data_IF_567699281224
#
_entry.id   IF_567699281224
#
_cell.length_a   1.000
_cell.length_b   1.000
_cell.length_c   1.000
_cell.angle_alpha   90.00
_cell.angle_beta   90.00
_cell.angle_gamma   90.00
#
_symmetry.space_group_name_H-M   'P 1'
#
loop_
_entity.id
_entity.type
_entity.pdbx_description
1 polymer ?
#
# COMPACT_ATOMS: atom_id res chain seq x y z
N UNK A 1 32.01 18.48 46.98
CA UNK A 1 31.57 19.30 45.89
C UNK A 1 31.19 18.83 44.52
N UNK A 2 29.51 17.87 44.91
CA UNK A 2 29.27 17.07 43.78
C UNK A 2 28.89 18.27 42.80
N UNK A 3 29.34 18.17 41.47
CA UNK A 3 29.30 19.04 39.96
C UNK A 3 28.20 17.91 39.49
N UNK A 4 26.91 17.46 39.80
CA UNK A 4 26.02 16.79 38.97
C UNK A 4 25.80 17.31 37.64
N UNK A 5 26.72 17.32 36.50
CA UNK A 5 26.04 17.34 35.12
C UNK A 5 24.77 16.71 34.55
N UNK A 6 24.03 17.07 35.02
CA UNK A 6 22.50 17.11 34.17
C UNK A 6 22.83 16.70 33.14
N UNK A 7 23.39 15.80 32.15
CA UNK A 7 23.30 15.00 30.99
C UNK A 7 21.83 15.13 29.87
N UNK A 8 21.45 16.20 29.38
CA UNK A 8 19.93 16.43 29.09
C UNK A 8 20.24 15.75 27.80
N UNK A 9 20.00 14.25 27.48
CA UNK A 9 19.51 14.01 26.65
C UNK A 9 17.96 13.97 26.47
N UNK A 10 17.78 14.46 25.67
CA UNK A 10 16.39 15.08 24.91
C UNK A 10 15.79 13.67 24.87
N UNK A 11 14.90 12.99 25.19
CA UNK A 11 14.49 11.49 24.71
C UNK A 11 13.99 12.09 23.54
N UNK A 12 14.54 11.06 22.24
CA UNK A 12 13.54 11.48 21.30
C UNK A 12 12.03 10.20 21.98
N UNK A 13 11.26 11.43 21.74
CA UNK A 13 9.99 10.81 21.80
C UNK A 13 9.12 10.06 20.30
N UNK A 14 9.80 8.86 20.50
CA UNK A 14 9.33 7.74 19.41
C UNK A 14 7.88 7.36 19.54
N UNK A 15 6.97 7.98 19.90
CA UNK A 15 5.59 8.17 20.35
C UNK A 15 4.66 8.45 18.92
N UNK A 16 3.44 8.42 19.15
CA UNK A 16 2.15 7.97 18.10
C UNK A 16 1.66 9.93 17.95
N UNK A 17 2.24 10.48 19.41
CA UNK A 17 2.43 12.35 18.97
C UNK A 17 3.52 12.49 18.62
N UNK A 18 4.73 12.07 18.41
CA UNK A 18 5.99 12.16 17.69
C UNK A 18 5.66 13.34 16.54
N UNK A 19 6.20 14.86 15.97
CA UNK A 19 6.19 15.42 15.08
C UNK A 19 6.54 14.76 13.28
N UNK A 20 7.31 14.08 13.73
CA UNK A 20 7.60 13.42 12.47
C UNK A 20 6.51 12.11 11.64
N UNK A 21 6.07 11.57 13.18
CA UNK A 21 4.70 10.25 12.43
C UNK A 21 3.70 11.46 12.21
N UNK A 22 3.28 11.99 12.81
CA UNK A 22 2.21 13.20 12.59
C UNK A 22 2.06 13.51 11.64
N UNK A 23 3.54 14.31 10.74
CA UNK A 23 3.57 15.04 9.34
C UNK A 23 3.54 13.99 8.15
N UNK A 24 4.22 12.54 8.57
CA UNK A 24 3.72 11.70 7.82
C UNK A 24 1.97 11.09 7.13
N UNK A 25 1.72 11.06 8.99
CA UNK A 25 0.28 11.05 8.77
C UNK A 25 -0.47 11.87 7.98
N UNK A 26 -0.67 13.00 7.51
CA UNK A 26 -0.71 14.31 7.08
C UNK A 26 -0.70 14.62 6.27
N UNK A 27 1.00 14.24 5.12
CA UNK A 27 1.17 14.25 3.93
C UNK A 27 0.62 12.89 2.82
N UNK A 28 0.04 11.56 3.64
CA UNK A 28 -0.15 10.63 3.03
C UNK A 28 -1.90 10.83 3.14
N UNK A 29 -2.32 11.05 4.11
CA UNK A 29 -3.68 12.06 3.60
C UNK A 29 -3.94 12.52 3.21
N UNK A 30 -3.26 13.88 2.92
CA UNK A 30 -3.24 14.70 1.89
C UNK A 30 -2.68 14.16 0.21
N UNK A 31 -1.75 13.68 0.14
CA UNK A 31 -1.47 12.91 -1.12
C UNK A 31 -2.79 11.84 -1.45
N UNK A 32 -3.28 11.57 -0.39
CA UNK A 32 -4.17 10.45 -1.39
C UNK A 32 -5.39 10.81 -1.71
N UNK A 33 -6.10 11.89 -0.50
CA UNK A 33 -7.25 13.12 -1.14
C UNK A 33 -7.06 13.35 -2.26
N UNK A 34 -5.91 14.59 -2.94
CA UNK A 34 -5.72 14.75 -3.91
C UNK A 34 -5.60 13.35 -5.30
N UNK A 35 -5.21 12.75 -4.96
CA UNK A 35 -4.93 11.59 -6.12
C UNK A 35 -6.23 10.76 -6.02
N UNK A 36 -7.12 10.59 -5.52
CA UNK A 36 -8.38 9.99 -5.62
C UNK A 36 -9.10 9.96 -6.59
N UNK A 37 -9.06 11.13 -7.37
CA UNK A 37 -9.74 11.00 -8.85
C UNK A 37 -9.34 10.31 -9.67
N UNK A 38 -7.71 10.14 -9.92
CA UNK A 38 -7.02 8.94 -10.93
C UNK A 38 -7.25 7.88 -10.45
N UNK A 39 -7.68 7.31 -8.63
CA UNK A 39 -7.96 5.83 -8.61
C UNK A 39 -9.25 5.91 -9.22
N UNK A 40 -10.53 6.67 -9.12
CA UNK A 40 -12.13 6.36 -9.54
C UNK A 40 -12.45 7.14 -10.48
N UNK A 41 -11.68 7.90 -11.31
CA UNK A 41 -11.86 8.00 -12.66
C UNK A 41 -10.93 8.05 -13.90
N UNK A 42 -9.67 7.48 -13.44
CA UNK A 42 -8.81 7.16 -14.57
C UNK A 42 -9.33 6.18 -15.73
N UNK A 43 -9.97 4.90 -15.17
CA UNK A 43 -10.63 3.79 -15.77
C UNK A 43 -12.04 4.59 -17.13
N UNK A 44 -12.47 5.45 -16.14
CA UNK A 44 -13.63 6.43 -16.85
C UNK A 44 -12.95 7.15 -17.67
N UNK A 45 -12.21 7.55 -17.81
CA UNK A 45 -11.40 8.93 -18.46
C UNK A 45 -11.14 8.10 -19.58
N UNK A 46 -10.32 6.55 -19.57
CA UNK A 46 -9.92 6.07 -20.63
C UNK A 46 -10.52 5.53 -21.71
N UNK A 47 -11.95 5.16 -21.34
CA UNK A 47 -12.84 4.15 -22.05
C UNK A 47 -13.77 5.23 -22.17
N UNK A 48 -14.52 6.14 -21.21
CA UNK A 48 -15.62 7.29 -22.30
C UNK A 48 -15.12 8.30 -22.64
N UNK A 49 -13.82 8.87 -22.38
CA UNK A 49 -13.45 10.09 -22.93
C UNK A 49 -12.62 9.60 -24.25
N UNK A 50 -11.61 9.27 -23.60
CA UNK A 50 -10.32 8.64 -24.83
C UNK A 50 -11.26 7.39 -25.89
N UNK A 51 -12.01 6.90 -25.22
CA UNK A 51 -12.74 5.73 -26.21
C UNK A 51 -11.84 4.35 -26.44
N UNK A 52 -10.69 4.36 -25.54
CA UNK A 52 -9.93 3.21 -25.51
C UNK A 52 -10.72 1.77 -24.84
N UNK A 53 -10.43 0.89 -25.65
CA UNK A 53 -10.79 -0.52 -25.09
C UNK A 53 -9.78 -0.62 -23.48
N UNK A 54 -11.29 -1.30 -22.65
CA UNK A 54 -10.51 -1.81 -21.34
C UNK A 54 -9.28 -2.27 -20.99
N UNK A 55 -8.74 -3.35 -21.68
CA UNK A 55 -7.24 -3.87 -21.89
C UNK A 55 -6.16 -2.73 -21.54
N UNK A 56 -6.70 -1.65 -22.60
CA UNK A 56 -5.10 -0.73 -22.39
C UNK A 56 -5.51 0.06 -20.83
N UNK A 57 -6.13 0.44 -20.18
CA UNK A 57 -6.36 0.86 -18.68
C UNK A 57 -5.59 -0.37 -18.08
N UNK A 58 -5.38 -1.41 -17.97
CA UNK A 58 -4.89 -2.67 -17.67
C UNK A 58 -3.58 -2.50 -17.86
N UNK A 59 -3.10 -2.29 -19.37
CA UNK A 59 -1.68 -2.19 -19.80
C UNK A 59 -1.30 -1.12 -18.84
N UNK A 60 -1.50 -0.06 -18.75
CA UNK A 60 -1.51 1.18 -17.97
C UNK A 60 -0.78 1.19 -16.44
N UNK A 61 -2.32 0.68 -15.85
CA UNK A 61 -1.97 0.15 -14.80
C UNK A 61 -0.62 -0.97 -14.20
N UNK A 62 -0.92 -1.96 -15.00
CA UNK A 62 0.28 -2.84 -14.92
C UNK A 62 1.35 -2.51 -15.13
N UNK A 63 1.76 -1.47 -15.92
CA UNK A 63 2.98 -0.68 -16.56
C UNK A 63 3.53 0.09 -15.01
N UNK A 64 2.32 0.91 -14.38
CA UNK A 64 2.67 2.22 -13.40
C UNK A 64 3.03 0.55 -12.34
N UNK A 65 2.50 -0.48 -11.85
CA UNK A 65 2.32 -1.31 -10.24
C UNK A 65 3.98 -1.90 -10.44
N UNK A 66 4.18 -2.37 -11.99
CA UNK A 66 5.50 -3.00 -12.54
C UNK A 66 6.99 -2.23 -11.53
N UNK A 67 6.77 -1.07 -12.55
CA UNK A 67 7.69 -0.18 -12.14
C UNK A 67 7.74 0.53 -10.81
N UNK A 68 6.72 0.58 -10.11
CA UNK A 68 6.64 1.15 -8.82
C UNK A 68 7.36 -0.11 -7.94
N UNK A 69 7.65 -1.42 -8.43
CA UNK A 69 7.89 -2.15 -7.40
C UNK A 69 9.80 -1.94 -7.75
N UNK A 70 9.67 -2.40 -8.95
CA UNK A 70 11.13 -2.35 -9.04
C UNK A 70 11.77 -1.13 -8.47
N UNK A 71 11.32 0.53 -9.23
CA UNK A 71 11.90 1.41 -7.80
C UNK A 71 11.73 1.44 -7.19
N UNK A 72 10.86 0.38 -6.19
CA UNK A 72 10.60 0.22 -4.98
C UNK A 72 12.22 -0.24 -3.98
N UNK A 73 12.82 -1.15 -5.12
CA UNK A 73 13.98 -1.83 -4.64
C UNK A 73 15.33 -0.52 -4.47
N UNK A 74 15.22 0.23 -6.13
CA UNK A 74 15.97 1.09 -5.57
C UNK A 74 15.96 2.16 -4.48
N UNK A 75 14.68 2.61 -4.32
CA UNK A 75 14.54 3.78 -3.53
C UNK A 75 14.68 3.05 -1.57
N UNK A 76 14.72 1.89 -1.22
CA UNK A 76 15.52 0.89 -0.37
C UNK A 76 16.93 1.48 -0.13
N UNK A 77 17.97 1.78 -1.06
CA UNK A 77 18.94 2.48 -1.05
C UNK A 77 19.10 3.98 -1.28
N UNK A 78 18.24 4.43 -1.70
CA UNK A 78 18.48 5.78 -1.76
C UNK A 78 18.00 6.66 -0.29
N UNK A 79 17.07 5.68 0.41
CA UNK A 79 16.55 6.47 2.25
C UNK A 79 18.05 6.12 2.51
N UNK A 80 18.70 4.56 2.51
CA UNK A 80 19.99 4.51 3.01
C UNK A 80 21.60 5.80 2.79
N UNK A 81 21.02 6.13 1.80
CA UNK A 81 22.20 7.06 1.19
C UNK A 81 21.89 8.86 1.54
N UNK A 82 20.90 9.15 0.92
CA UNK A 82 20.23 10.47 0.87
C UNK A 82 18.98 10.63 2.05
N UNK A 83 18.95 9.42 2.65
CA UNK A 83 17.45 9.72 3.46
C UNK A 83 16.61 9.50 3.12
N UNK A 84 15.44 8.81 3.96
CA UNK A 84 14.12 8.64 4.00
C UNK A 84 13.46 10.03 3.52
N UNK A 85 13.37 11.07 4.08
CA UNK A 85 12.70 12.50 3.57
C UNK A 85 13.04 13.09 2.15
N UNK A 86 13.87 12.62 1.61
CA UNK A 86 14.27 13.33 0.21
C UNK A 86 14.01 12.28 -0.25
N UNK A 87 14.00 10.91 -0.24
CA UNK A 87 13.76 9.84 -1.13
C UNK A 87 11.94 10.16 -0.90
N UNK A 88 11.29 10.28 -0.30
CA UNK A 88 9.69 10.17 -0.73
C UNK A 88 9.40 11.93 -1.07
N UNK A 89 10.36 13.22 -0.86
CA UNK A 89 9.90 14.08 -1.83
C UNK A 89 10.44 13.87 -3.32
N UNK A 90 11.17 12.92 -3.85
CA UNK A 90 10.95 12.51 -4.69
C UNK A 90 10.16 11.81 -5.64
N UNK A 91 9.46 11.31 -5.07
CA UNK A 91 8.12 10.30 -5.28
C UNK A 91 7.27 10.96 -5.28
N UNK A 92 6.80 12.51 -4.64
CA UNK A 92 5.66 13.52 -4.29
C UNK A 92 5.79 14.21 -5.51
N UNK A 93 7.00 14.30 -6.16
CA UNK A 93 7.55 15.42 -7.74
C UNK A 93 6.82 14.17 -8.19
N UNK A 94 7.13 13.05 -8.43
CA UNK A 94 6.37 12.59 -9.53
C UNK A 94 4.89 12.44 -9.21
N UNK A 95 4.71 12.42 -8.35
CA UNK A 95 2.78 12.34 -8.13
C UNK A 95 2.10 13.74 -8.51
N UNK A 96 2.93 14.54 -9.26
CA UNK A 96 2.29 15.92 -9.58
C UNK A 96 2.21 15.36 -11.04
N UNK A 97 2.91 14.45 -11.54
CA UNK A 97 2.31 13.66 -13.05
C UNK A 97 0.87 13.49 -12.94
N UNK A 98 0.31 12.95 -12.05
CA UNK A 98 -1.28 11.60 -11.81
C UNK A 98 -1.77 13.09 -12.28
N UNK A 99 -2.17 14.40 -12.36
CA UNK A 99 -2.81 14.94 -12.99
C UNK A 99 -2.69 15.32 -14.22
N UNK A 100 -2.15 15.28 -14.93
CA UNK A 100 -1.55 15.33 -16.06
C UNK A 100 -2.23 14.60 -17.19
N UNK A 101 -1.76 13.33 -16.36
CA UNK A 101 -3.06 11.71 -16.95
C UNK A 101 -4.35 12.55 -18.04
N UNK A 102 -4.69 13.35 -16.77
CA UNK A 102 -6.33 13.66 -17.40
C UNK A 102 -6.09 14.98 -18.64
N UNK A 103 -4.89 15.14 -19.17
CA UNK A 103 -4.86 16.23 -20.29
C UNK A 103 -4.41 15.52 -21.48
N UNK A 104 -4.19 14.36 -21.45
CA UNK A 104 -2.90 13.76 -22.49
C UNK A 104 -4.02 12.10 -23.17
N UNK A 105 -4.59 12.60 -24.36
CA UNK A 105 -5.18 12.16 -25.23
C UNK A 105 -4.41 10.59 -26.06
N UNK A 106 -3.06 11.18 -26.17
CA UNK A 106 -1.89 10.79 -26.58
C UNK A 106 -1.79 8.96 -25.72
N UNK A 107 -1.49 7.97 -26.62
CA UNK A 107 -1.45 6.17 -26.11
C UNK A 107 0.18 6.37 -25.54
N UNK A 108 1.12 6.93 -26.26
CA UNK A 108 2.57 6.80 -25.79
C UNK A 108 2.96 8.03 -24.89
N UNK A 109 2.41 9.16 -24.59
CA UNK A 109 2.14 10.25 -24.07
C UNK A 109 1.31 9.61 -22.20
N UNK A 110 0.96 8.93 -22.56
CA UNK A 110 -0.15 7.79 -21.23
C UNK A 110 1.10 6.98 -21.02
N UNK A 111 1.52 6.53 -22.15
CA UNK A 111 2.30 5.04 -21.25
C UNK A 111 3.36 5.93 -20.64
N UNK A 112 3.90 7.17 -21.23
CA UNK A 112 5.36 8.24 -20.36
C UNK A 112 4.95 8.35 -19.31
N UNK A 113 3.66 9.06 -19.10
CA UNK A 113 3.39 9.34 -17.92
C UNK A 113 3.14 8.38 -16.81
N UNK A 114 2.70 7.19 -17.20
CA UNK A 114 2.26 6.32 -16.51
C UNK A 114 3.42 5.75 -15.58
N UNK A 115 4.53 5.52 -16.77
CA UNK A 115 5.88 5.07 -16.72
C UNK A 115 6.77 5.88 -15.46
N UNK A 116 6.24 7.19 -15.55
CA UNK A 116 7.40 8.05 -14.80
C UNK A 116 6.53 8.15 -13.19
N UNK A 117 5.23 8.47 -13.69
CA UNK A 117 4.71 8.33 -11.76
C UNK A 117 4.37 6.36 -11.45
N UNK A 118 4.85 5.55 -12.32
CA UNK A 118 5.58 4.19 -11.36
C UNK A 118 6.44 4.38 -10.59
N UNK A 119 7.49 5.03 -11.56
CA UNK A 119 9.18 5.20 -10.98
C UNK A 119 9.45 6.22 -9.98
N UNK A 120 8.12 6.78 -9.77
CA UNK A 120 8.27 7.97 -8.40
C UNK A 120 7.13 7.11 -7.26
N UNK A 121 6.34 6.06 -7.69
CA UNK A 121 5.60 5.69 -6.27
C UNK A 121 6.20 4.88 -5.62
N UNK A 122 7.75 4.31 -6.72
CA UNK A 122 8.57 3.21 -5.61
C UNK A 122 9.43 4.23 -4.08
N UNK A 123 9.90 5.12 -4.62
CA UNK A 123 10.56 6.42 -3.57
C UNK A 123 9.17 6.39 -2.35
N UNK A 124 8.22 6.91 -2.51
CA UNK A 124 7.05 7.25 -2.17
C UNK A 124 6.70 6.19 -1.46
N UNK A 125 6.64 5.13 -1.90
CA UNK A 125 5.64 3.92 -0.82
C UNK A 125 7.00 3.61 0.03
N UNK A 126 8.25 3.10 -0.28
CA UNK A 126 9.47 2.58 0.44
C UNK A 126 9.55 3.72 1.78
N UNK A 127 9.94 5.00 1.20
CA UNK A 127 10.21 6.11 1.96
C UNK A 127 9.68 5.92 3.25
N UNK A 128 8.01 6.01 3.11
CA UNK A 128 7.16 6.22 3.75
C UNK A 128 6.72 5.20 4.72
N UNK A 129 7.03 4.08 4.16
CA UNK A 129 6.91 3.06 5.15
C UNK A 129 8.56 2.97 6.02
N UNK A 130 9.39 3.52 5.48
CA UNK A 130 10.77 3.18 6.45
C UNK A 130 10.48 4.59 7.60
N UNK A 131 9.86 5.47 6.83
CA UNK A 131 9.92 6.79 8.11
C UNK A 131 8.79 6.72 9.39
N UNK A 132 7.55 5.43 8.76
CA UNK A 132 6.81 5.37 9.57
C UNK A 132 7.70 4.09 11.03
N UNK A 133 8.51 2.97 10.20
CA UNK A 133 9.12 2.19 11.51
C UNK A 133 10.40 2.97 11.60
N UNK A 134 10.82 4.05 11.66
CA UNK A 134 12.07 4.82 12.58
C UNK A 134 11.48 5.78 13.36
N UNK A 135 9.97 6.22 13.13
CA UNK A 135 9.51 6.97 13.87
C UNK A 135 8.63 6.23 15.09
N UNK A 136 8.70 5.37 15.29
CA UNK A 136 7.38 4.75 16.33
C UNK A 136 8.40 3.18 17.15
N UNK A 137 8.23 3.13 18.12
CA UNK A 137 8.29 2.36 19.00
C UNK A 137 8.07 0.98 18.59
N UNK A 138 9.11 -0.07 18.37
CA UNK A 138 8.42 -1.16 18.37
C UNK A 138 7.21 -1.67 19.09
N UNK A 139 6.84 -1.35 20.64
CA UNK A 139 5.74 -1.84 20.99
C UNK A 139 4.76 -1.19 20.73
N UNK A 140 4.92 0.03 20.07
CA UNK A 140 3.54 0.31 19.25
C UNK A 140 3.63 0.47 17.68
N UNK A 141 3.99 0.43 17.41
CA UNK A 141 4.33 -0.39 15.82
C UNK A 141 2.98 -0.64 14.86
N UNK A 142 2.01 -1.35 15.61
CA UNK A 142 1.19 -2.05 15.23
C UNK A 142 -0.12 -1.32 15.08
N UNK A 143 -0.37 -0.26 15.68
CA UNK A 143 -1.11 0.66 16.38
C UNK A 143 -0.54 1.94 15.63
N UNK A 144 0.39 2.37 15.48
CA UNK A 144 1.08 3.64 14.42
C UNK A 144 1.20 2.70 13.20
N UNK A 145 1.13 1.63 12.18
CA UNK A 145 0.86 1.31 10.91
C UNK A 145 -0.38 1.34 10.59
N UNK A 146 -1.29 0.91 11.82
CA UNK A 146 -3.00 0.98 11.51
C UNK A 146 -3.61 2.74 11.72
N UNK A 147 -2.61 3.36 11.94
CA UNK A 147 -2.93 4.96 11.89
C UNK A 147 -2.44 5.88 10.97
N UNK A 148 -1.14 5.73 10.45
CA UNK A 148 -0.24 5.31 9.09
C UNK A 148 -1.45 4.97 7.82
N UNK A 149 -1.56 3.93 7.51
CA UNK A 149 -2.75 3.06 6.88
C UNK A 149 -4.15 3.56 6.81
N UNK A 150 -4.68 3.93 7.78
CA UNK A 150 -5.83 4.75 8.16
C UNK A 150 -5.84 6.07 7.47
N UNK A 151 -4.95 6.82 7.63
CA UNK A 151 -4.77 8.04 6.98
C UNK A 151 -4.75 8.32 5.74
N UNK A 152 -4.29 7.16 4.70
CA UNK A 152 -4.38 7.11 3.42
C UNK A 152 -5.65 6.43 3.21
N UNK A 153 -6.48 5.46 3.80
CA UNK A 153 -7.30 5.12 3.45
C UNK A 153 -8.70 6.38 3.18
N UNK A 154 -8.62 7.16 4.78
CA UNK A 154 -9.60 8.35 4.45
C UNK A 154 -9.38 9.10 3.49
N UNK A 155 -8.20 9.99 3.44
CA UNK A 155 -7.56 10.68 2.23
C UNK A 155 -8.31 10.03 1.04
N UNK A 156 -8.04 9.02 0.74
CA UNK A 156 -8.62 8.45 -0.43
C UNK A 156 -10.36 8.43 -0.38
N UNK A 157 -10.85 7.97 0.37
CA UNK A 157 -12.61 7.79 0.99
C UNK A 157 -13.06 9.09 0.68
N UNK A 158 -12.72 10.39 1.46
CA UNK A 158 -12.82 11.55 1.29
C UNK A 158 -12.35 12.39 -0.07
N UNK A 159 -11.91 12.10 -0.62
CA UNK A 159 -11.12 12.71 -1.87
C UNK A 159 -11.94 12.17 -2.71
N UNK A 160 -12.35 10.86 -3.14
CA UNK A 160 -13.28 9.53 -3.84
C UNK A 160 -14.75 10.87 -3.95
N UNK A 161 -15.13 10.76 -2.24
CA UNK A 161 -16.36 11.59 -2.27
C UNK A 161 -16.24 12.98 -3.06
N UNK A 162 -15.43 13.77 -2.88
CA UNK A 162 -15.49 15.04 -3.29
C UNK A 162 -15.49 14.96 -4.39
N UNK A 163 -14.29 14.12 -5.32
CA UNK A 163 -14.25 13.70 -6.68
C UNK A 163 -15.77 13.53 -7.34
N UNK A 164 -16.82 12.55 -6.85
CA UNK A 164 -18.05 12.65 -6.98
C UNK A 164 -18.87 13.66 -7.30
N UNK A 165 -18.83 14.61 -6.28
CA UNK A 165 -19.63 15.89 -6.38
C UNK A 165 -19.09 16.85 -7.14
N UNK A 166 -17.99 16.59 -7.43
CA UNK A 166 -17.60 17.84 -8.14
C UNK A 166 -17.74 17.44 -9.84
N UNK A 167 -17.24 16.26 -10.00
CA UNK A 167 -17.27 15.67 -11.76
C UNK A 167 -18.35 16.45 -12.26
N UNK A 168 -19.57 16.47 -11.79
CA UNK A 168 -20.59 16.99 -12.76
C UNK A 168 -20.53 18.41 -13.16
N UNK A 169 -19.48 19.16 -12.70
CA UNK A 169 -19.47 20.52 -12.96
C UNK A 169 -18.01 20.56 -13.80
N UNK A 170 -17.34 20.18 -13.50
CA UNK A 170 -15.93 20.42 -13.85
C UNK A 170 -15.12 18.94 -14.87
N UNK A 171 -14.67 19.29 -15.82
CA UNK A 171 -14.02 18.56 -16.73
C UNK A 171 -12.35 17.77 -16.72
N UNK A 172 -12.41 16.77 -16.73
CA UNK A 172 -11.84 15.83 -16.58
C UNK A 172 -10.13 16.75 -16.76
N UNK A 173 -9.72 17.58 -17.68
CA UNK A 173 -8.39 18.35 -17.51
C UNK A 173 -8.27 19.31 -16.32
N UNK A 174 -9.31 20.01 -16.08
CA UNK A 174 -9.97 20.79 -14.85
C UNK A 174 -9.25 20.34 -13.31
N UNK A 175 -9.89 18.75 -13.42
CA UNK A 175 -9.54 18.05 -12.23
C UNK A 175 -8.37 17.62 -12.34
N UNK A 176 -7.41 17.15 -13.39
CA UNK A 176 -6.68 16.98 -13.76
C UNK A 176 -5.15 18.25 -12.92
N UNK A 177 -5.82 19.45 -13.32
CA UNK A 177 -5.02 20.58 -13.36
C UNK A 177 -5.22 20.74 -11.61
N UNK A 178 -6.26 20.75 -10.90
CA UNK A 178 -6.56 20.77 -9.59
C UNK A 178 -5.86 19.84 -8.73
N UNK A 179 -5.66 19.09 -9.44
CA UNK A 179 -3.99 17.77 -8.53
C UNK A 179 -3.37 17.92 -8.69
N UNK A 180 -2.51 18.24 -9.95
CA UNK A 180 -1.30 18.84 -9.98
C UNK A 180 -1.15 19.91 -9.20
N UNK A 181 -1.57 20.79 -8.99
CA UNK A 181 -1.82 21.87 -8.32
C UNK A 181 -1.88 21.60 -6.59
N UNK A 182 -2.66 20.66 -6.25
CA UNK A 182 -2.63 20.06 -4.59
C UNK A 182 -1.51 19.50 -4.44
N UNK A 183 -1.03 18.32 -5.47
CA UNK A 183 0.01 17.84 -5.14
C UNK A 183 1.25 18.74 -4.95
N UNK A 184 1.74 20.26 -5.61
CA UNK A 184 2.79 21.04 -5.43
C UNK A 184 2.52 21.85 -3.68
N UNK A 185 1.63 21.46 -3.31
CA UNK A 185 1.14 22.01 -2.39
C UNK A 185 1.90 21.00 -1.33
N UNK A 186 0.95 19.67 -1.15
CA UNK A 186 1.54 18.39 -0.39
C UNK A 186 3.06 18.26 -0.38
N UNK A 187 3.67 18.44 -1.34
CA UNK A 187 5.41 18.71 -1.75
C UNK A 187 6.08 20.16 -0.45
N UNK A 188 4.93 20.78 -0.53
CA UNK A 188 5.51 21.91 0.48
C UNK A 188 5.40 21.57 2.10
N UNK A 189 4.10 21.05 2.36
CA UNK A 189 3.87 20.29 3.54
C UNK A 189 4.55 19.38 3.79
N UNK A 190 5.33 18.41 2.66
CA UNK A 190 5.96 17.39 3.10
C UNK A 190 7.61 17.98 3.58
N UNK A 191 8.08 19.04 2.65
CA UNK A 191 9.31 19.66 2.91
C UNK A 191 9.40 20.28 4.13
N UNK A 192 8.63 20.74 4.87
CA UNK A 192 8.21 21.72 5.89
C UNK A 192 7.91 20.83 7.24
N UNK A 193 7.57 20.12 7.23
CA UNK A 193 6.54 19.19 8.18
C UNK A 193 7.58 18.09 8.22
N UNK A 194 8.12 17.56 8.03
CA UNK A 194 8.92 16.25 7.93
C UNK A 194 10.01 16.76 8.64
N UNK A 195 10.54 16.21 9.40
CA UNK A 195 12.34 17.00 9.96
C UNK A 195 13.12 15.88 9.32
N UNK A 196 14.11 16.85 9.27
CA UNK A 196 15.20 16.08 8.44
C UNK A 196 15.74 14.79 8.96
N UNK A 197 16.71 14.21 7.95
CA UNK A 197 16.80 13.08 8.35
C UNK A 197 18.05 13.36 9.15
N UNK A 198 18.32 12.73 10.31
CA UNK A 198 19.39 12.94 11.51
C UNK A 198 20.73 11.91 10.76
N UNK A 199 21.82 13.20 11.21
CA UNK A 199 23.12 12.86 10.46
C UNK A 199 23.36 11.77 10.68
N UNK A 200 22.86 11.01 11.89
CA UNK A 200 23.32 9.69 12.18
C UNK A 200 23.28 8.27 11.47
N UNK A 201 22.52 8.09 10.11
CA UNK A 201 22.25 7.66 9.11
C UNK A 201 23.99 7.78 8.26
N UNK A 202 24.82 8.49 8.25
CA UNK A 202 25.93 9.42 7.53
C UNK A 202 26.74 8.22 7.87
N UNK A 203 26.73 7.81 8.84
CA UNK A 203 28.01 6.99 9.92
C UNK A 203 28.86 5.69 9.06
N UNK A 204 28.01 4.99 8.36
CA UNK A 204 28.37 3.81 7.66
C UNK A 204 28.76 4.44 6.32
N UNK A 205 30.00 4.28 5.77
CA UNK A 205 30.94 4.62 4.38
C UNK A 205 29.68 3.66 3.76
N UNK A 206 28.69 4.12 3.03
CA UNK A 206 27.78 3.58 1.85
C UNK A 206 29.19 2.95 1.18
N UNK A 207 29.41 1.46 1.32
CA UNK A 207 30.11 0.47 0.25
C UNK A 207 29.72 0.30 -0.94
N UNK A 208 30.62 0.33 -1.72
CA UNK A 208 30.07 0.58 -3.17
C UNK A 208 29.56 -0.62 -3.51
N UNK A 209 29.09 -1.00 -2.91
CA UNK A 209 28.38 -2.41 -2.92
C UNK A 209 27.21 -1.94 -4.15
N UNK A 210 27.18 -3.19 -5.13
CA UNK A 210 26.19 -3.36 -6.44
C UNK A 210 24.73 -3.02 -5.64
N UNK A 211 23.70 -2.93 -6.39
CA UNK A 211 22.19 -2.71 -5.77
C UNK A 211 22.55 -4.14 -5.45
N UNK A 212 22.46 -5.20 -6.19
CA UNK A 212 22.26 -6.89 -6.00
C UNK A 212 23.20 -7.24 -5.00
N UNK A 213 24.18 -6.79 -4.66
CA UNK A 213 25.04 -7.40 -3.48
C UNK A 213 24.64 -6.74 -1.77
N UNK A 214 23.83 -5.68 -1.90
CA UNK A 214 23.71 -4.68 -0.50
C UNK A 214 22.01 -6.19 -0.67
N UNK A 215 21.06 -6.69 -1.44
CA UNK A 215 20.24 -7.31 -0.82
C UNK A 215 20.46 -8.65 -0.90
N UNK A 216 21.43 -9.36 -1.07
CA UNK A 216 21.91 -10.93 -1.25
C UNK A 216 21.76 -11.49 0.00
N UNK A 217 22.15 -11.12 1.11
CA UNK A 217 22.39 -11.03 2.36
C UNK A 217 20.82 -11.58 2.76
N UNK A 218 20.14 -10.87 2.56
CA UNK A 218 18.49 -10.30 2.70
C UNK A 218 17.76 -11.76 2.16
N UNK A 219 18.05 -12.19 0.75
CA UNK A 219 17.78 -13.28 0.02
C UNK A 219 17.86 -14.90 0.45
N UNK A 220 19.08 -14.56 1.63
CA UNK A 220 19.53 -15.87 1.63
C UNK A 220 18.58 -16.60 2.97
N UNK A 221 17.92 -15.53 3.81
CA UNK A 221 17.09 -15.71 5.07
C UNK A 221 15.58 -16.34 4.71
N UNK A 222 15.65 -17.21 5.75
CA UNK A 222 14.51 -17.85 5.83
C UNK A 222 13.22 -17.70 6.34
N UNK A 223 13.18 -16.14 7.38
CA UNK A 223 12.53 -15.39 7.51
C UNK A 223 11.84 -14.09 6.78
N UNK A 224 12.40 -14.26 6.11
CA UNK A 224 12.35 -12.92 4.57
C UNK A 224 11.86 -13.19 3.94
N UNK A 225 12.58 -15.01 3.30
CA UNK A 225 11.18 -15.90 2.13
C UNK A 225 9.89 -15.72 2.60
N UNK A 226 9.43 -16.08 4.02
CA UNK A 226 8.44 -16.41 4.34
C UNK A 226 7.38 -15.31 4.68
N UNK A 227 8.21 -14.04 5.31
CA UNK A 227 7.61 -12.79 4.66
C UNK A 227 7.17 -12.16 3.77
N UNK A 228 8.24 -12.47 2.25
CA UNK A 228 7.74 -12.00 0.90
C UNK A 228 6.67 -13.18 0.71
N UNK A 229 6.77 -14.71 0.82
CA UNK A 229 5.69 -15.28 0.15
C UNK A 229 4.04 -14.71 0.92
N UNK A 230 4.11 -15.23 2.30
CA UNK A 230 2.70 -14.26 2.72
C UNK A 230 2.02 -12.94 1.80
N UNK A 231 3.66 -11.92 1.53
CA UNK A 231 3.16 -11.19 0.63
C UNK A 231 2.24 -11.27 -0.37
N UNK A 232 3.21 -12.15 -0.98
CA UNK A 232 3.10 -12.67 -2.54
C UNK A 232 1.88 -13.00 -2.75
N UNK A 233 1.26 -14.37 -1.91
CA UNK A 233 0.17 -15.56 -2.01
C UNK A 233 -1.31 -14.19 -1.58
N UNK A 234 -0.84 -13.19 -0.12
CA UNK A 234 -2.60 -12.61 -0.23
C UNK A 234 -2.67 -11.78 -1.22
N UNK A 235 -1.20 -10.49 -1.57
CA UNK A 235 -1.58 -9.81 -2.55
C UNK A 235 -2.25 -9.85 -3.96
N UNK A 236 -1.81 -11.50 -4.26
CA UNK A 236 -1.87 -11.65 -5.58
C UNK A 236 -3.90 -11.78 -5.50
N UNK A 237 -3.84 -12.69 -4.31
CA UNK A 237 -5.51 -12.73 -4.46
C UNK A 237 -6.28 -11.45 -4.35
N UNK A 238 -5.62 -10.39 -3.91
CA UNK A 238 -6.13 -9.13 -3.71
C UNK A 238 -6.04 -8.42 -5.49
N UNK A 239 -5.06 -8.52 -5.85
CA UNK A 239 -5.22 -8.18 -6.84
C UNK A 239 -6.47 -8.40 -7.72
N UNK A 240 -6.89 -10.05 -7.92
CA UNK A 240 -7.70 -10.47 -8.41
C UNK A 240 -9.02 -9.78 -7.98
N UNK A 241 -9.45 -10.08 -6.44
CA UNK A 241 -10.28 -9.48 -6.19
C UNK A 241 -10.77 -8.09 -6.15
N UNK A 242 -9.89 -7.19 -6.23
CA UNK A 242 -10.05 -5.79 -6.95
C UNK A 242 -10.65 -5.58 -8.19
N UNK A 243 -10.20 -6.52 -9.47
CA UNK A 243 -10.59 -6.17 -10.54
C UNK A 243 -12.32 -7.10 -10.48
N UNK A 244 -12.44 -8.17 -10.02
CA UNK A 244 -13.42 -8.93 -9.87
C UNK A 244 -14.81 -8.64 -9.05
N UNK A 245 -14.67 -8.17 -8.00
CA UNK A 245 -15.33 -7.62 -7.31
C UNK A 245 -16.42 -6.73 -7.89
N UNK A 246 -15.53 -5.13 -8.32
CA UNK A 246 -16.63 -4.14 -9.29
C UNK A 246 -17.36 -4.90 -9.99
N UNK A 247 -16.69 -6.16 -10.84
CA UNK A 247 -17.18 -6.33 -11.96
C UNK A 247 -18.38 -6.74 -12.20
N UNK A 248 -18.04 -8.13 -10.80
CA UNK A 248 -19.53 -9.42 -10.68
C UNK A 248 -20.68 -8.29 -9.79
N UNK A 249 -20.68 -7.46 -8.86
CA UNK A 249 -22.08 -6.62 -8.33
C UNK A 249 -22.10 -6.28 -9.79
N UNK A 250 -21.22 -5.64 -10.29
CA UNK A 250 -22.28 -4.99 -11.57
C UNK A 250 -22.85 -5.86 -12.44
N UNK A 251 -22.67 -7.24 -12.84
CA UNK A 251 -23.23 -8.27 -13.56
C UNK A 251 -24.26 -8.58 -12.87
N UNK A 252 -23.95 -8.58 -11.51
CA UNK A 252 -25.04 -9.58 -11.03
C UNK A 252 -26.10 -8.28 -10.35
N UNK A 253 -26.21 -7.30 -9.84
CA UNK A 253 -27.05 -6.07 -9.97
C UNK A 253 -27.52 -5.44 -11.17
N UNK A 254 -26.67 -5.30 -12.16
CA UNK A 254 -27.16 -4.37 -13.26
C UNK A 254 -27.55 -2.79 -13.07
N UNK A 255 -26.39 -2.65 -12.08
CA UNK A 255 -26.21 -0.97 -11.63
C UNK A 255 -25.04 -0.43 -11.71
N UNK A 256 -24.98 0.41 -11.86
CA UNK A 256 -23.90 0.69 -12.15
C UNK A 256 -22.71 1.94 -10.73
N UNK A 257 -23.73 1.97 -9.92
CA UNK A 257 -24.10 2.48 -8.89
C UNK A 257 -23.10 1.70 -7.75
N UNK A 258 -23.96 0.37 -7.93
CA UNK A 258 -23.65 -0.32 -6.74
C UNK A 258 -22.07 -0.33 -6.45
N UNK A 259 -20.98 -0.77 -7.02
CA UNK A 259 -19.99 -0.81 -7.53
C UNK A 259 -18.80 -0.20 -6.21
N UNK A 260 -19.42 1.26 -6.29
CA UNK A 260 -18.94 2.52 -5.58
C UNK A 260 -19.24 2.80 -4.68
N UNK A 261 -20.89 2.21 -4.16
CA UNK A 261 -21.55 1.79 -2.97
C UNK A 261 -20.35 1.04 -2.07
N UNK A 262 -20.61 -0.03 -2.58
CA UNK A 262 -19.53 -1.37 -2.00
C UNK A 262 -18.36 -0.76 -1.74
N UNK A 263 -17.47 0.44 -2.81
CA UNK A 263 -15.97 0.49 -2.66
C UNK A 263 -16.30 1.59 -1.32
N UNK A 264 -17.26 2.55 -0.96
CA UNK A 264 -17.39 3.20 0.02
C UNK A 264 -17.54 2.20 1.37
N UNK A 265 -18.25 1.61 1.51
CA UNK A 265 -18.79 0.71 2.78
C UNK A 265 -17.70 0.04 3.38
N UNK A 266 -16.86 -0.78 2.25
CA UNK A 266 -15.62 -1.91 2.50
C UNK A 266 -14.03 -0.77 2.69
N UNK A 267 -14.66 0.41 2.63
CA UNK A 267 -13.41 0.91 2.80
C UNK A 267 -13.23 1.41 4.18
N UNK A 268 -14.46 1.85 4.98
CA UNK A 268 -15.23 2.10 6.18
C UNK A 268 -14.66 1.16 7.01
N UNK A 269 -15.01 -0.36 6.65
CA UNK A 269 -14.74 -1.56 7.49
C UNK A 269 -13.36 -1.35 7.51
N UNK A 270 -13.03 -1.18 6.21
CA UNK A 270 -11.63 -1.78 6.02
C UNK A 270 -10.30 -0.24 7.55
N UNK A 271 -11.17 0.52 7.43
CA UNK A 271 -10.47 1.37 8.50
C UNK A 271 -10.17 1.27 9.98
N UNK A 272 -11.89 0.69 10.15
CA UNK A 272 -12.11 -0.27 11.39
C UNK A 272 -10.71 -1.45 11.85
N UNK A 273 -11.00 -2.42 10.70
CA UNK A 273 -10.04 -3.21 11.02
C UNK A 273 -8.85 -2.83 11.43
N UNK A 274 -8.20 -1.48 10.44
CA UNK A 274 -6.59 -1.48 10.70
C UNK A 274 -6.46 -1.18 11.59
N UNK A 275 -7.42 -0.24 12.20
CA UNK A 275 -6.80 0.45 13.89
C UNK A 275 -7.02 -1.17 15.06
N UNK A 276 -8.58 -1.67 14.96
CA UNK A 276 -8.19 -2.89 15.73
C UNK A 276 -7.14 -3.44 15.52
N UNK A 277 -7.11 -4.20 14.52
CA UNK A 277 -5.98 -4.89 13.92
C UNK A 277 -4.69 -4.65 14.45
N UNK A 278 -4.41 -2.99 14.72
CA UNK A 278 -3.23 -2.67 15.38
C UNK A 278 -2.96 -2.23 16.86
N UNK A 279 -3.71 -2.19 17.29
CA UNK A 279 -4.49 -2.19 18.74
C UNK A 279 -4.25 -3.53 19.18
N UNK A 280 -4.68 -4.50 18.84
CA UNK A 280 -4.84 -6.23 19.39
C UNK A 280 -3.51 -6.62 18.91
N UNK A 281 -2.37 -6.33 17.85
CA UNK A 281 -1.32 -6.56 17.83
C UNK A 281 0.02 -6.11 18.78
N UNK A 282 -0.18 -4.54 19.32
CA UNK A 282 0.22 -4.23 19.66
C UNK A 282 -0.02 -4.98 21.49
N UNK A 283 -0.90 -6.01 21.68
CA UNK A 283 -2.04 -5.90 23.22
C UNK A 283 -1.40 -7.62 22.94
N UNK A 284 -1.73 -8.60 21.97
CA UNK A 284 -1.93 -9.77 21.77
C UNK A 284 -0.48 -10.38 21.21
N UNK A 285 0.30 -9.42 21.02
CA UNK A 285 1.39 -10.07 20.13
C UNK A 285 1.09 -9.94 18.73
N UNK A 286 1.89 -10.61 17.72
CA UNK A 286 1.94 -10.48 15.66
C UNK A 286 0.88 -11.54 15.84
N UNK A 287 1.55 -12.81 16.54
CA UNK A 287 0.41 -13.93 15.85
C UNK A 287 -0.88 -14.26 16.08
N UNK A 288 -1.13 -13.95 17.22
CA UNK A 288 -3.06 -13.56 16.79
C UNK A 288 -3.52 -13.24 15.42
N UNK A 289 -3.56 -11.81 15.68
CA UNK A 289 -4.33 -10.69 14.55
C UNK A 289 -3.85 -11.35 13.39
N UNK A 290 -2.75 -11.55 12.80
CA UNK A 290 -1.79 -11.53 11.43
C UNK A 290 -2.68 -13.40 11.35
N UNK A 291 -2.50 -14.19 11.99
CA UNK A 291 -3.60 -15.56 11.94
C UNK A 291 -5.10 -15.40 11.34
N UNK A 292 -5.59 -14.83 12.26
CA UNK A 292 -7.06 -14.58 12.32
C UNK A 292 -7.34 -13.64 11.17
N UNK A 293 -6.36 -12.28 10.33
CA UNK A 293 -6.80 -11.55 9.34
C UNK A 293 -6.52 -12.90 8.14
N UNK A 294 -5.43 -13.50 7.98
CA UNK A 294 -5.08 -14.58 6.77
C UNK A 294 -6.23 -15.52 6.80
N UNK A 295 -7.04 -15.92 7.87
CA UNK A 295 -8.49 -16.91 7.95
C UNK A 295 -9.02 -16.21 7.44
N UNK A 296 -9.70 -15.16 8.19
CA UNK A 296 -10.62 -13.76 7.40
C UNK A 296 -10.99 -13.76 5.99
N UNK A 297 -9.80 -13.75 5.52
CA UNK A 297 -9.22 -13.26 3.87
C UNK A 297 -9.76 -14.99 3.04
N UNK A 298 -9.09 -16.02 3.59
CA UNK A 298 -9.64 -17.07 2.94
C UNK A 298 -10.88 -17.54 3.32
N UNK A 299 -11.15 -17.40 4.35
CA UNK A 299 -12.91 -17.41 4.42
C UNK A 299 -13.98 -16.62 3.69
N UNK A 300 -13.67 -15.47 3.78
CA UNK A 300 -14.16 -14.76 2.60
C UNK A 300 -13.91 -14.50 1.18
N UNK A 301 -12.84 -15.68 0.79
CA UNK A 301 -12.93 -16.02 -0.67
C UNK A 301 -13.71 -17.13 -1.24
N UNK A 302 -13.72 -18.14 -0.13
CA UNK A 302 -14.50 -19.60 0.26
C UNK A 302 -16.12 -19.03 0.19
N UNK A 303 -16.26 -17.59 1.17
CA UNK A 303 -17.65 -17.68 0.56
C UNK A 303 -18.17 -16.88 -0.52
N UNK A 304 -17.57 -16.13 -1.22
CA UNK A 304 -17.55 -15.54 -2.48
C UNK A 304 -17.25 -16.51 -3.49
N UNK A 305 -17.01 -17.52 -3.58
CA UNK A 305 -16.87 -18.77 -4.40
C UNK A 305 -17.51 -19.22 -4.15
N UNK A 306 -18.82 -19.52 -3.42
CA UNK A 306 -19.85 -20.35 -3.01
C UNK A 306 -21.15 -19.47 -3.27
N UNK A 307 -21.35 -18.31 -3.58
CA UNK A 307 -22.32 -17.23 -3.23
C UNK A 307 -22.39 -16.15 -4.22
N UNK A 308 -21.15 -15.94 -5.00
CA UNK A 308 -21.35 -14.96 -6.09
C UNK A 308 -22.61 -14.42 -7.04
N UNK A 309 -23.27 -15.31 -6.98
CA UNK A 309 -24.38 -15.13 -8.01
C UNK A 309 -25.87 -14.25 -6.97
N UNK A 310 -25.26 -13.64 -5.33
CA UNK A 310 -25.96 -12.59 -4.76
C UNK A 310 -25.10 -11.39 -4.48
N UNK A 311 -25.82 -10.26 -4.68
CA UNK A 311 -25.20 -8.92 -4.70
C UNK A 311 -25.17 -8.72 -2.86
N UNK A 312 -25.99 -9.23 -2.47
CA UNK A 312 -25.78 -8.89 -0.91
C UNK A 312 -24.53 -10.17 -0.15
N UNK A 313 -24.27 -11.07 -0.83
CA UNK A 313 -23.15 -11.92 -0.46
C UNK A 313 -21.98 -11.11 -0.84
N UNK A 314 -21.76 -10.66 -2.58
CA UNK A 314 -21.02 -10.50 -2.57
C UNK A 314 -20.54 -9.20 -1.88
N UNK A 315 -21.34 -8.37 -1.37
CA UNK A 315 -21.57 -7.15 -0.14
C UNK A 315 -20.45 -7.39 1.09
N UNK A 316 -21.05 -8.48 1.67
CA UNK A 316 -20.84 -9.29 2.94
C UNK A 316 -19.56 -9.78 3.22
N UNK A 317 -19.32 -10.84 2.18
CA UNK A 317 -17.85 -11.65 2.10
C UNK A 317 -16.70 -10.53 1.01
N UNK A 318 -17.23 -9.42 0.09
CA UNK A 318 -16.53 -8.52 -0.29
C UNK A 318 -15.96 -7.71 0.63
N UNK A 319 -16.68 -6.67 1.84
CA UNK A 319 -16.18 -5.90 2.45
C UNK A 319 -15.27 -7.11 3.68
N UNK A 320 -15.68 -8.20 4.51
CA UNK A 320 -14.90 -8.71 4.80
C UNK A 320 -13.91 -9.09 4.50
N UNK A 321 -13.35 -9.24 2.97
CA UNK A 321 -12.28 -9.57 2.72
C UNK A 321 -11.36 -8.44 2.34
N UNK A 322 -12.05 -7.27 1.97
CA UNK A 322 -11.16 -6.17 1.95
C UNK A 322 -10.83 -5.54 3.43
N UNK A 323 -11.72 -5.96 4.21
CA UNK A 323 -10.89 -5.91 5.90
C UNK A 323 -10.22 -6.07 6.14
N UNK A 324 -10.36 -7.37 6.44
CA UNK A 324 -8.94 -8.40 6.78
C UNK A 324 -7.62 -8.44 5.55
N UNK A 325 -7.70 -8.25 4.65
CA UNK A 325 -6.92 -7.85 3.43
C UNK A 325 -6.17 -6.65 3.77
N UNK A 326 -6.55 -5.34 4.62
CA UNK A 326 -6.20 -4.47 4.66
C UNK A 326 -5.79 -4.19 6.35
N UNK A 327 -6.13 -5.77 7.11
CA UNK A 327 -5.58 -5.76 8.50
C UNK A 327 -4.34 -6.24 8.36
N UNK A 328 -4.17 -7.49 7.22
CA UNK A 328 -2.52 -7.75 6.95
C UNK A 328 -1.53 -6.77 6.56
N UNK A 329 -2.02 -6.34 5.67
CA UNK A 329 -1.51 -4.55 5.43
C UNK A 329 -0.46 -4.26 6.42
N UNK A 330 -1.67 -3.92 6.98
CA UNK A 330 -1.24 -2.82 8.10
C UNK A 330 -0.32 -3.45 9.48
N UNK A 331 -0.22 -4.99 9.38
CA UNK A 331 0.93 -5.64 9.96
C UNK A 331 1.90 -5.78 9.76
N UNK A 332 2.34 -5.44 8.17
CA UNK A 332 3.48 -5.75 7.22
C UNK A 332 4.56 -5.09 7.78
N UNK A 333 4.63 -3.47 8.66
CA UNK A 333 5.54 -2.32 9.11
C UNK A 333 6.10 -3.30 10.42
N UNK A 334 5.49 -3.76 11.02
CA UNK A 334 5.46 -4.63 12.19
C UNK A 334 6.49 -5.91 11.62
N UNK A 335 6.06 -6.71 10.67
CA UNK A 335 6.88 -7.64 10.58
C UNK A 335 8.32 -7.54 10.11
N UNK A 336 8.25 -6.56 9.03
CA UNK A 336 9.71 -6.09 8.24
C UNK A 336 10.66 -5.62 9.79
N UNK A 337 9.68 -5.04 10.79
CA UNK A 337 10.93 -4.57 11.76
C UNK A 337 11.20 -6.14 12.48
N UNK A 338 10.47 -6.61 12.96
CA UNK A 338 10.80 -7.73 13.64
C UNK A 338 11.61 -9.57 12.84
N UNK A 339 11.65 -9.17 11.56
CA UNK A 339 13.02 -9.84 10.58
C UNK A 339 13.83 -8.85 10.34
N UNK A 340 13.52 -7.61 9.75
CA UNK A 340 14.79 -7.01 9.72
C UNK A 340 15.81 -6.49 10.92
N UNK A 341 17.24 -6.28 10.45
CA UNK A 341 18.30 -5.39 11.06
C UNK A 341 18.25 -4.59 11.14
N UNK A 342 18.72 -3.96 12.17
CA UNK A 342 18.72 -2.33 12.31
C UNK A 342 18.88 -1.37 10.53
N UNK A 343 19.88 -2.12 10.20
CA UNK A 343 20.11 -1.51 8.65
C UNK A 343 19.42 -2.11 7.59
N UNK A 344 18.83 -3.19 7.66
CA UNK A 344 17.70 -3.76 6.82
C UNK A 344 16.63 -3.28 6.46
N UNK A 345 16.07 -2.79 7.33
CA UNK A 345 14.79 -1.92 7.07
C UNK A 345 14.58 -1.25 6.02
N UNK A 346 15.06 -0.69 5.41
CA UNK A 346 15.10 0.02 4.37
C UNK A 346 14.96 -0.79 3.01
N UNK A 347 15.83 -2.00 3.04
CA UNK A 347 15.80 -2.64 1.53
C UNK A 347 15.00 -3.24 1.83
N UNK A 348 14.40 -4.10 3.33
CA UNK A 348 13.12 -5.29 3.52
C UNK A 348 11.77 -4.36 2.93
N UNK A 349 11.59 -3.44 3.10
CA UNK A 349 10.61 -2.59 2.81
C UNK A 349 10.58 -2.42 1.45
N UNK A 350 11.54 -2.19 0.73
CA UNK A 350 11.71 -2.09 -0.79
C UNK A 350 11.39 -3.54 -1.63
N UNK A 351 12.22 -4.40 -0.83
CA UNK A 351 12.11 -6.18 -1.57
C UNK A 351 10.03 -6.04 -1.31
N UNK A 352 9.50 -5.97 -0.30
CA UNK A 352 8.14 -5.65 0.13
C UNK A 352 7.34 -5.29 -0.80
N UNK A 353 7.62 -4.28 -1.37
CA UNK A 353 6.76 -3.23 -2.45
C UNK A 353 6.76 -3.92 -3.48
N UNK A 354 8.16 -4.40 -3.76
CA UNK A 354 8.53 -5.52 -4.85
C UNK A 354 7.93 -6.63 -5.30
N UNK A 355 7.65 -7.09 -4.19
CA UNK A 355 6.73 -8.34 -3.69
C UNK A 355 5.14 -8.02 -4.22
N UNK A 356 4.80 -6.98 -3.64
CA UNK A 356 3.46 -6.40 -3.40
C UNK A 356 3.43 -5.90 -4.72
N UNK A 357 3.55 -5.34 -5.43
CA UNK A 357 3.24 -5.04 -7.00
C UNK A 357 3.16 -6.17 -8.23
N UNK A 358 4.41 -6.79 -7.61
CA UNK A 358 4.59 -8.04 -8.63
C UNK A 358 3.06 -9.01 -8.65
N UNK A 359 3.09 -9.06 -7.34
CA UNK A 359 1.22 -10.04 -6.67
C UNK A 359 0.43 -9.00 -7.41
N UNK A 360 0.37 -7.97 -7.30
CA UNK A 360 -0.47 -7.19 -7.98
C UNK A 360 -1.26 -6.82 -9.01
N UNK A 361 0.14 -7.23 -10.38
CA UNK A 361 -0.09 -7.48 -11.47
C UNK A 361 0.19 -8.26 -11.87
N UNK A 362 0.18 -9.77 -11.37
CA UNK A 362 0.07 -11.18 -11.35
C UNK A 362 -1.64 -11.13 -11.29
N UNK A 363 -1.95 -11.08 -10.10
CA UNK A 363 -3.25 -11.07 -9.46
C UNK A 363 -4.27 -10.43 -10.30
N UNK A 364 -4.15 -9.15 -10.92
CA UNK A 364 -5.16 -8.24 -11.82
C UNK A 364 -4.77 -8.61 -13.39
N UNK A 365 -4.01 -9.45 -13.82
CA UNK A 365 -4.04 -10.55 -15.01
C UNK A 365 -4.34 -11.52 -15.09
N UNK A 366 -4.28 -12.56 -14.10
CA UNK A 366 -4.95 -14.06 -14.05
C UNK A 366 -6.24 -14.02 -13.74
N UNK A 367 -6.55 -12.63 -12.67
CA UNK A 367 -8.02 -12.43 -12.12
C UNK A 367 -9.06 -11.98 -13.33
N UNK A 368 -8.64 -10.97 -14.42
CA UNK A 368 -9.62 -10.58 -15.73
C UNK A 368 -9.48 -12.03 -16.23
N UNK A 369 -8.63 -13.12 -16.48
CA UNK A 369 -8.94 -13.73 -17.49
C UNK A 369 -9.57 -14.44 -16.72
N UNK A 370 -9.44 -15.22 -15.50
CA UNK A 370 -10.43 -16.22 -15.11
C UNK A 370 -11.72 -16.07 -14.77
N UNK A 371 -12.17 -14.55 -14.09
CA UNK A 371 -13.55 -14.11 -14.43
C UNK A 371 -14.12 -14.26 -15.91
N UNK A 372 -13.87 -14.55 -16.87
CA UNK A 372 -14.69 -14.50 -18.43
C UNK A 372 -14.60 -16.40 -18.58
N UNK A 373 -13.52 -16.91 -17.59
CA UNK A 373 -13.94 -18.45 -18.03
C UNK A 373 -15.17 -18.88 -17.00
N UNK A 374 -14.83 -18.55 -15.52
CA UNK A 374 -16.20 -18.93 -14.93
C UNK A 374 -15.61 -17.71 -13.34
N UNK A 375 -17.07 -17.28 -12.81
CA UNK A 375 -17.17 -16.06 -12.08
C UNK A 375 -16.72 -16.35 -10.40
N UNK A 376 -17.09 -17.84 -10.25
CA UNK A 376 -16.18 -17.94 -9.10
C UNK A 376 -14.49 -18.92 -8.97
N UNK A 377 -14.21 -18.97 -9.91
CA UNK A 377 -12.66 -19.46 -10.39
C UNK A 377 -11.66 -18.33 -9.49
N UNK A 378 -11.95 -16.90 -9.62
CA UNK A 378 -10.77 -16.31 -8.66
C UNK A 378 -10.86 -16.40 -7.77
N UNK A 379 -11.92 -16.77 -6.89
CA UNK A 379 -12.23 -17.06 -5.19
C UNK A 379 -11.59 -18.26 -5.26
N UNK A 380 -12.19 -18.92 -5.56
CA UNK A 380 -11.44 -20.71 -5.28
C UNK A 380 -9.75 -20.38 -5.45
N UNK A 381 -9.53 -19.75 -6.34
CA UNK A 381 -7.82 -19.73 -6.51
C UNK A 381 -7.43 -18.83 -5.18
N UNK A 382 -8.04 -17.67 -5.17
CA UNK A 382 -8.21 -16.79 -3.99
C UNK A 382 -8.17 -17.52 -2.65
N UNK A 383 -9.32 -18.37 -2.70
CA UNK A 383 -9.11 -19.65 -1.14
C UNK A 383 -7.86 -20.18 -0.85
N UNK A 384 -7.36 -20.79 -1.98
CA UNK A 384 -6.01 -21.35 -1.89
C UNK A 384 -4.83 -20.87 -1.40
N UNK A 385 -4.75 -19.93 -2.10
CA UNK A 385 -3.57 -18.46 -2.19
C UNK A 385 -3.60 -18.20 -0.94
N UNK A 386 -4.74 -17.81 0.00
CA UNK A 386 -5.25 -17.30 1.40
C UNK A 386 -4.90 -18.20 2.27
N UNK A 387 -5.31 -19.86 1.88
CA UNK A 387 -4.91 -21.26 2.90
C UNK A 387 -2.98 -21.10 2.74
N UNK A 388 -2.24 -21.00 1.81
CA UNK A 388 -0.72 -20.91 1.52
C UNK A 388 -0.21 -19.91 2.21
N UNK A 389 -1.35 -18.62 2.20
CA UNK A 389 -0.88 -17.33 3.32
C UNK A 389 -0.97 -17.70 4.25
N UNK A 390 -1.52 -17.85 5.26
CA UNK A 390 -2.29 -18.71 6.43
C UNK A 390 -1.21 -19.77 6.74
N UNK A 391 -0.64 -20.60 6.21
CA UNK A 391 0.22 -21.57 6.52
C UNK A 391 1.66 -20.98 7.14
N UNK A 392 2.14 -19.81 5.80
CA UNK A 392 2.95 -18.77 5.84
C UNK A 392 2.93 -18.20 6.83
N UNK A 393 2.12 -17.43 7.11
CA UNK A 393 1.87 -16.56 8.86
C UNK A 393 2.84 -17.70 9.73
N UNK A 394 1.73 -18.26 10.04
CA UNK A 394 1.87 -19.60 11.08
C UNK A 394 3.21 -20.09 11.27
N UNK A 395 4.40 -20.17 10.32
CA UNK A 395 5.37 -20.50 10.06
C UNK A 395 6.34 -19.63 10.14
N UNK A 396 5.99 -18.10 9.66
CA UNK A 396 6.75 -17.25 10.38
C UNK A 396 6.81 -16.74 11.75
N UNK A 397 5.76 -16.74 12.25
CA UNK A 397 5.70 -16.12 13.65
C UNK A 397 6.20 -17.60 15.02
N UNK A 398 6.04 -19.06 14.04
CA UNK A 398 7.57 -19.72 14.72
C UNK A 398 8.61 -19.41 14.78
N UNK A 399 9.20 -19.17 13.12
CA UNK A 399 10.55 -18.98 13.39
C UNK A 399 10.79 -17.80 14.15
N UNK A 400 10.35 -16.65 14.27
CA UNK A 400 10.20 -15.50 14.95
C UNK A 400 10.21 -15.83 16.47
N UNK A 401 9.31 -16.63 17.08
CA UNK A 401 9.69 -16.92 18.51
C UNK A 401 10.64 -17.77 18.88
N UNK A 402 11.05 -18.58 17.95
CA UNK A 402 12.14 -19.54 18.22
C UNK A 402 13.66 -18.57 18.16
N UNK A 403 13.65 -17.82 17.12
CA UNK A 403 14.91 -16.97 17.03
C UNK A 403 15.02 -15.90 18.20
N UNK A 404 13.81 -15.57 19.12
CA UNK A 404 14.10 -14.87 20.60
C UNK A 404 14.28 -15.46 21.72
N UNK A 405 14.43 -16.62 21.52
CA UNK A 405 14.55 -17.83 22.51
C UNK A 405 16.05 -17.93 22.29
#
# INVERSE_FOLDING_TARGET
LDSSTSDGTAGRDGGLYSRAFLALCLVYFLNSFISSPFSSLFPVYIEADLQRPPWFTGYLRALMLLLGGIFAVVAGRLCDRFGCKTTLIIGLIGSTLTGLVFRTGDPWGLSLLLFAMGAANGPWSTAGQSILIHAITPARLGLGGGIYFLSNTLGNSLGSLCTGLVKTDYSFAQIGTAMSVGMLAVIAVAFVSLPSDAPAARSVPATRLSTWAAYRPLLGRRDVHLLLSLRLTITTFWGMATLALPLLIYRVSQDESLPAYFAAVSLVVAACCQLSVGYLNDRLGRAKPLIVSAMGICLSALGLALFHDSVVSLFVFGTALTGTAWAVSTLIPRLINDVAGPEEKNRLVGLGHLAWSASMVTGSLVGGYLIDVDSALPFYIGAALAGLGTLGAISLCRSLDNAGK
#
